data_IF_767658173492
#
_entry.id   IF_767658173492
#
_cell.length_a   1.000
_cell.length_b   1.000
_cell.length_c   1.000
_cell.angle_alpha   90.00
_cell.angle_beta   90.00
_cell.angle_gamma   90.00
#
_symmetry.space_group_name_H-M   'P 1'
#
loop_
_entity.id
_entity.type
_entity.pdbx_description
1 polymer ?
#
# COMPACT_ATOMS: atom_id res chain seq x y z
N UNK A 1 28.08 6.37 62.01
CA UNK A 1 29.31 6.30 60.53
C UNK A 1 27.85 7.24 59.56
N UNK A 2 28.48 8.53 58.63
CA UNK A 2 27.75 9.04 57.64
C UNK A 2 28.60 8.82 56.50
N UNK A 3 28.36 8.52 56.02
CA UNK A 3 28.94 8.28 54.31
C UNK A 3 28.16 9.52 53.47
N UNK A 4 29.18 10.50 53.54
CA UNK A 4 29.23 11.53 52.72
C UNK A 4 28.80 10.99 50.97
N UNK A 5 27.50 10.70 50.52
CA UNK A 5 27.72 10.07 49.32
C UNK A 5 27.51 11.29 48.35
N UNK A 6 28.75 11.18 48.20
CA UNK A 6 29.18 12.18 46.64
C UNK A 6 28.00 12.18 45.77
N UNK A 7 26.64 12.69 45.36
CA UNK A 7 26.41 13.03 44.12
C UNK A 7 27.45 13.53 42.85
N UNK A 8 27.48 13.06 42.06
CA UNK A 8 28.65 13.62 40.63
C UNK A 8 26.87 13.87 39.97
N UNK A 9 26.39 15.20 39.94
CA UNK A 9 25.50 16.02 39.06
C UNK A 9 26.19 15.78 37.69
N UNK A 10 24.96 15.62 36.88
CA UNK A 10 25.39 16.07 35.31
C UNK A 10 26.17 17.63 35.05
N UNK A 11 26.94 17.14 34.44
CA UNK A 11 27.73 18.80 33.78
C UNK A 11 26.80 19.12 32.29
N UNK A 12 26.57 20.57 32.76
CA UNK A 12 26.22 21.33 31.41
C UNK A 12 27.02 21.11 30.03
N UNK A 13 27.99 20.84 30.29
CA UNK A 13 29.18 20.16 28.99
C UNK A 13 28.45 18.98 28.57
N UNK A 14 28.54 18.23 29.04
CA UNK A 14 28.09 16.87 29.07
C UNK A 14 26.94 16.96 28.31
N UNK A 15 26.10 17.48 28.93
CA UNK A 15 24.57 17.49 27.83
C UNK A 15 24.81 17.92 26.57
N UNK A 16 25.67 19.07 26.65
CA UNK A 16 26.06 19.86 25.16
C UNK A 16 26.43 18.80 23.79
N UNK A 17 27.64 18.10 24.50
CA UNK A 17 28.58 17.03 23.55
C UNK A 17 26.89 16.18 23.33
N UNK A 18 26.48 15.68 23.55
CA UNK A 18 25.11 14.60 23.62
C UNK A 18 24.35 15.26 22.64
N UNK A 19 23.81 16.51 22.87
CA UNK A 19 22.55 16.81 21.93
C UNK A 19 23.55 17.32 20.59
N UNK A 20 24.68 17.74 20.52
CA UNK A 20 25.12 17.89 19.05
C UNK A 20 25.81 17.22 18.57
N UNK A 21 25.53 15.49 19.04
CA UNK A 21 26.04 13.89 18.63
C UNK A 21 25.07 13.65 18.04
N UNK A 22 23.60 13.93 18.76
CA UNK A 22 22.50 13.36 18.64
C UNK A 22 21.92 14.32 16.88
N UNK A 23 21.66 15.76 16.78
CA UNK A 23 21.34 16.43 16.02
C UNK A 23 22.54 16.31 14.38
N UNK A 24 23.60 15.80 14.51
CA UNK A 24 23.88 14.95 13.55
C UNK A 24 23.58 13.86 12.90
N UNK A 25 22.91 12.83 13.80
CA UNK A 25 22.58 12.01 13.84
C UNK A 25 20.99 11.76 13.01
N UNK A 26 20.21 12.71 13.65
CA UNK A 26 19.12 12.82 13.01
C UNK A 26 18.86 13.14 12.23
N UNK A 27 19.93 14.20 11.69
CA UNK A 27 19.81 15.46 10.43
C UNK A 27 20.07 14.38 9.00
N UNK A 28 20.94 13.40 9.36
CA UNK A 28 21.04 12.02 8.29
C UNK A 28 19.77 10.88 8.27
N UNK A 29 19.63 11.04 9.21
CA UNK A 29 18.34 9.98 9.37
C UNK A 29 16.69 9.96 9.13
N UNK A 30 16.79 10.99 9.22
CA UNK A 30 15.26 11.59 9.14
C UNK A 30 15.05 11.51 7.17
N UNK A 31 16.42 11.97 6.66
CA UNK A 31 15.21 11.65 4.98
C UNK A 31 15.30 10.16 4.67
N UNK A 32 16.50 9.16 4.77
CA UNK A 32 16.92 8.01 4.68
C UNK A 32 14.90 7.40 5.25
N UNK A 33 14.86 7.91 6.55
CA UNK A 33 13.76 6.92 6.77
C UNK A 33 12.59 7.02 6.63
N UNK A 34 12.61 8.33 5.98
CA UNK A 34 11.39 8.78 5.28
C UNK A 34 11.61 8.26 3.76
N UNK A 35 12.69 7.98 3.38
CA UNK A 35 12.45 7.51 1.82
C UNK A 35 12.16 5.86 1.70
N UNK A 36 12.56 4.84 3.04
CA UNK A 36 12.53 3.76 3.07
C UNK A 36 10.68 3.50 3.80
N UNK A 37 10.19 4.57 4.30
CA UNK A 37 8.68 4.53 4.17
C UNK A 37 8.39 4.00 3.37
N UNK A 38 8.70 5.12 2.49
CA UNK A 38 8.17 5.15 1.09
C UNK A 38 7.86 4.06 0.05
N UNK A 39 9.08 3.22 0.17
CA UNK A 39 9.28 2.42 -0.53
C UNK A 39 8.35 1.00 0.44
N UNK A 40 8.56 0.86 1.59
CA UNK A 40 7.62 -0.13 2.53
C UNK A 40 5.99 0.63 1.74
N UNK A 41 5.83 0.91 2.01
CA UNK A 41 4.21 1.61 1.65
C UNK A 41 4.03 1.36 0.07
N UNK A 42 4.63 1.31 -0.92
CA UNK A 42 4.48 1.32 -2.72
C UNK A 42 4.87 -0.55 -2.08
N UNK A 43 5.66 -1.22 -1.53
CA UNK A 43 5.70 -2.70 -1.38
C UNK A 43 4.63 -3.34 -0.54
N UNK A 44 3.93 -2.45 0.36
CA UNK A 44 2.85 -3.07 0.98
C UNK A 44 1.52 -3.03 -0.71
N UNK A 45 1.21 -1.80 -0.99
CA UNK A 45 0.52 -1.59 -1.47
C UNK A 45 0.07 -2.23 -3.02
N UNK A 46 1.21 -3.04 -3.72
CA UNK A 46 1.86 -3.74 -4.75
C UNK A 46 1.45 -5.05 -3.91
N UNK A 47 1.69 -5.79 -2.69
CA UNK A 47 1.01 -6.84 -2.17
C UNK A 47 -0.61 -6.52 -2.04
N UNK A 48 -1.05 -5.99 -1.87
CA UNK A 48 -2.61 -6.12 -1.39
C UNK A 48 -3.07 -6.21 -2.94
N UNK A 49 -2.44 -4.94 -3.78
CA UNK A 49 -3.64 -5.31 -5.27
C UNK A 49 -2.92 -6.74 -5.81
N UNK A 50 -2.19 -7.43 -5.32
CA UNK A 50 -1.47 -8.70 -5.83
C UNK A 50 -2.80 -10.01 -5.51
N UNK A 51 -3.03 -9.34 -4.10
CA UNK A 51 -3.70 -10.07 -3.20
C UNK A 51 -5.37 -10.36 -3.56
N UNK A 52 -5.49 -8.85 -3.92
CA UNK A 52 -7.27 -8.71 -4.13
C UNK A 52 -7.20 -9.25 -5.65
N UNK A 53 -6.07 -9.08 -6.84
CA UNK A 53 -6.15 -10.06 -8.15
C UNK A 53 -6.61 -11.53 -7.60
N UNK A 54 -5.94 -12.07 -7.28
CA UNK A 54 -5.81 -13.50 -6.56
C UNK A 54 -7.38 -14.10 -6.44
N UNK A 55 -8.00 -12.90 -5.06
CA UNK A 55 -9.08 -13.06 -4.75
C UNK A 55 -10.50 -12.99 -6.02
N UNK A 56 -10.14 -12.02 -6.25
CA UNK A 56 -11.30 -11.96 -7.66
C UNK A 56 -10.79 -12.77 -8.66
N UNK A 57 -9.75 -13.07 -9.04
CA UNK A 57 -9.89 -13.75 -10.18
C UNK A 57 -10.26 -15.73 -9.68
N UNK A 58 -10.20 -16.13 -8.57
CA UNK A 58 -10.86 -17.25 -7.78
C UNK A 58 -12.25 -17.03 -8.08
N UNK A 59 -13.09 -15.36 -7.62
CA UNK A 59 -14.32 -15.54 -7.87
C UNK A 59 -14.55 -15.52 -8.56
N UNK A 60 -13.93 -14.74 -9.99
CA UNK A 60 -14.31 -15.02 -11.35
C UNK A 60 -14.35 -16.26 -12.16
N UNK A 61 -13.64 -17.13 -12.00
CA UNK A 61 -13.77 -18.50 -12.18
C UNK A 61 -14.16 -19.40 -12.16
N UNK A 62 -15.23 -18.95 -10.33
CA UNK A 62 -15.72 -19.95 -9.93
C UNK A 62 -17.56 -19.74 -9.88
N UNK A 63 -17.79 -18.47 -11.13
CA UNK A 63 -18.39 -17.90 -10.99
C UNK A 63 -19.40 -17.06 -9.77
N UNK A 64 -18.53 -16.88 -8.34
CA UNK A 64 -18.98 -16.68 -7.52
C UNK A 64 -19.67 -15.52 -6.69
N UNK A 65 -21.02 -15.14 -6.62
CA UNK A 65 -21.55 -13.71 -6.85
C UNK A 65 -21.44 -13.28 -5.81
N UNK A 66 -20.82 -11.95 -5.64
CA UNK A 66 -20.04 -11.36 -4.38
C UNK A 66 -21.14 -10.56 -4.31
N UNK A 67 -22.41 -11.35 -2.93
CA UNK A 67 -23.29 -10.40 -2.81
C UNK A 67 -23.73 -9.07 -1.93
N UNK A 68 -22.39 -8.67 -1.27
CA UNK A 68 -22.30 -7.81 -0.58
C UNK A 68 -20.42 -7.20 -0.24
N UNK A 69 -20.61 -5.63 -0.29
CA UNK A 69 -18.97 -5.51 -0.12
C UNK A 69 -18.29 -5.55 0.82
N UNK A 70 -17.22 -6.97 0.71
CA UNK A 70 -16.28 -7.20 1.78
C UNK A 70 -15.15 -6.48 2.07
N UNK A 71 -14.52 -5.97 3.35
CA UNK A 71 -13.41 -5.12 3.66
C UNK A 71 -12.52 -6.32 4.33
N UNK A 72 -11.15 -6.26 3.74
CA UNK A 72 -10.19 -7.21 4.95
C UNK A 72 -8.98 -6.24 4.75
N UNK A 73 -8.50 -5.87 5.91
CA UNK A 73 -7.82 -4.58 5.45
C UNK A 73 -7.50 -3.58 5.21
N UNK A 74 -6.80 -3.29 3.94
CA UNK A 74 -6.94 -1.97 2.91
C UNK A 74 -7.67 -2.45 1.71
N UNK A 75 -8.27 -3.80 1.64
CA UNK A 75 -8.54 -4.60 0.03
C UNK A 75 -10.21 -3.95 0.84
N UNK A 76 -10.58 -3.85 -0.39
CA UNK A 76 -12.63 -4.00 -0.15
C UNK A 76 -12.95 -4.67 -1.60
N UNK A 77 -13.26 -5.72 -1.06
CA UNK A 77 -14.08 -6.43 -2.58
C UNK A 77 -15.54 -5.60 -2.48
N UNK A 78 -15.54 -5.36 -4.01
CA UNK A 78 -16.95 -4.59 -4.34
C UNK A 78 -17.82 -5.63 -4.65
N UNK A 79 -19.35 -6.06 -4.60
CA UNK A 79 -20.28 -6.72 -4.94
C UNK A 79 -20.54 -6.69 -6.53
N UNK A 80 -21.17 -7.98 -6.59
CA UNK A 80 -20.28 -8.49 -8.38
C UNK A 80 -21.10 -8.02 -8.78
N UNK A 81 -21.23 -7.13 -9.91
CA UNK A 81 -22.50 -6.37 -11.44
C UNK A 81 -22.40 -6.70 -12.42
N UNK A 82 -23.51 -7.38 -12.38
CA UNK A 82 -23.74 -8.28 -13.73
C UNK A 82 -25.08 -9.44 -13.74
N UNK A 83 -25.21 -9.91 -14.60
CA UNK A 83 -26.35 -10.49 -15.01
C UNK A 83 -25.55 -12.22 -15.17
N UNK A 84 -25.44 -13.47 -14.17
CA UNK A 84 -24.48 -14.43 -14.23
C UNK A 84 -25.61 -15.47 -15.33
N UNK A 85 -26.84 -14.89 -16.02
CA UNK A 85 -27.37 -15.78 -16.84
C UNK A 85 -26.76 -15.39 -17.92
N UNK A 86 -25.74 -14.09 -18.39
CA UNK A 86 -25.52 -13.93 -19.54
C UNK A 86 -24.07 -13.87 -19.68
N UNK A 87 -23.63 -14.30 -18.19
CA UNK A 87 -21.86 -14.51 -18.17
C UNK A 87 -21.26 -13.41 -18.17
N UNK A 88 -21.74 -11.86 -18.00
CA UNK A 88 -20.79 -11.02 -17.75
C UNK A 88 -20.71 -10.60 -16.65
N UNK A 89 -20.61 -11.25 -15.49
CA UNK A 89 -19.72 -10.46 -13.93
C UNK A 89 -18.87 -10.01 -14.38
N UNK A 90 -19.06 -8.92 -13.37
CA UNK A 90 -17.59 -7.88 -13.43
C UNK A 90 -17.59 -7.88 -11.92
N UNK A 91 -16.24 -8.35 -11.50
CA UNK A 91 -15.43 -8.38 -10.26
C UNK A 91 -14.84 -7.06 -10.04
N UNK A 92 -14.80 -6.58 -8.83
CA UNK A 92 -14.51 -5.34 -8.65
C UNK A 92 -13.87 -5.55 -7.58
N UNK A 93 -13.08 -4.57 -6.83
CA UNK A 93 -12.01 -4.49 -5.64
C UNK A 93 -11.35 -3.44 -5.77
N UNK A 94 -11.57 -2.76 -4.37
CA UNK A 94 -11.03 -1.12 -4.09
C UNK A 94 -9.67 -1.32 -2.98
N UNK A 95 -8.97 -1.01 -3.54
CA UNK A 95 -7.37 -1.08 -2.68
C UNK A 95 -7.30 0.18 -2.07
N UNK A 96 -7.01 0.86 -1.04
CA UNK A 96 -6.57 1.39 -0.34
C UNK A 96 -5.02 1.82 -0.53
N UNK A 97 -4.41 2.86 -1.08
CA UNK A 97 -3.03 3.16 -1.17
C UNK A 97 -2.76 4.12 0.30
N UNK A 98 -1.28 3.75 0.36
CA UNK A 98 -0.55 4.50 1.45
C UNK A 98 0.76 5.00 0.91
N UNK A 99 0.57 5.12 -0.64
CA UNK A 99 1.94 5.64 -0.92
C UNK A 99 1.39 7.21 -1.46
N UNK A 100 2.56 7.81 -1.82
CA UNK A 100 2.07 9.52 -1.39
C UNK A 100 2.84 9.88 -2.98
N UNK A 101 3.69 9.39 -3.34
CA UNK A 101 4.47 9.62 -4.63
C UNK A 101 3.52 9.80 -5.76
N UNK A 102 4.17 11.12 -7.31
CA UNK A 102 3.58 10.52 -7.99
C UNK A 102 4.18 9.24 -9.13
N UNK A 103 3.80 8.73 -10.21
CA UNK A 103 3.73 7.85 -11.10
C UNK A 103 5.25 6.68 -9.91
N UNK A 104 4.91 6.53 -9.14
CA UNK A 104 5.17 5.46 -8.45
C UNK A 104 4.68 3.97 -9.07
N UNK A 105 5.25 3.34 -10.04
CA UNK A 105 4.75 2.24 -10.74
C UNK A 105 6.23 1.04 -10.65
N UNK A 106 6.16 0.24 -9.14
CA UNK A 106 7.26 -0.39 -8.98
C UNK A 106 6.81 -1.76 -9.68
N UNK A 107 8.01 -2.40 -10.57
CA UNK A 107 8.10 -3.58 -11.61
C UNK A 107 6.99 -4.39 -11.57
N UNK A 108 6.91 -4.74 -10.13
CA UNK A 108 5.37 -5.52 -9.96
C UNK A 108 3.79 -5.25 -9.68
N UNK A 109 4.37 -3.48 -10.38
CA UNK A 109 2.55 -3.32 -10.91
C UNK A 109 3.00 -2.66 -12.33
N UNK A 110 3.71 -2.72 -13.01
CA UNK A 110 3.72 -2.43 -14.36
C UNK A 110 2.52 -2.79 -15.18
N UNK A 111 2.20 -2.45 -16.66
CA UNK A 111 1.07 -3.05 -17.40
C UNK A 111 1.64 -4.72 -17.37
N UNK A 112 0.30 -5.19 -17.45
CA UNK A 112 0.53 -6.64 -17.67
C UNK A 112 1.51 -7.55 -16.39
N UNK A 113 2.14 -7.17 -15.58
CA UNK A 113 2.75 -7.74 -14.97
C UNK A 113 2.12 -8.66 -13.52
N UNK A 114 0.47 -7.90 -13.24
CA UNK A 114 -0.51 -8.91 -12.56
C UNK A 114 -1.48 -9.33 -13.58
N UNK A 115 -1.30 -10.96 -14.20
CA UNK A 115 -1.91 -12.03 -14.89
C UNK A 115 -2.20 -10.93 -16.15
N UNK A 116 -1.50 -10.21 -16.43
CA UNK A 116 -2.01 -9.72 -18.14
C UNK A 116 -3.16 -8.42 -17.68
N UNK A 117 -3.49 -7.95 -17.02
CA UNK A 117 -4.36 -6.73 -16.63
C UNK A 117 -3.40 -5.67 -17.23
N UNK A 118 -4.57 -4.78 -17.87
CA UNK A 118 -4.20 -3.38 -18.05
C UNK A 118 -3.85 -2.54 -16.94
N UNK A 119 -2.86 -1.80 -16.50
CA UNK A 119 -2.60 -0.95 -15.23
C UNK A 119 -2.01 0.31 -15.78
N UNK A 120 -3.12 0.96 -15.13
CA UNK A 120 -2.72 2.40 -15.79
C UNK A 120 -1.36 3.33 -14.14
N UNK A 121 -1.04 4.20 -14.68
CA UNK A 121 -0.21 5.15 -13.39
C UNK A 121 -0.52 5.96 -13.00
N UNK A 122 -0.23 5.71 -11.22
CA UNK A 122 -1.14 6.01 -10.27
C UNK A 122 -0.25 7.58 -10.30
N UNK A 123 -1.36 8.90 -10.16
CA UNK A 123 -1.45 10.85 -10.08
C UNK A 123 -0.59 10.54 -8.71
N UNK A 124 -0.32 11.88 -8.57
CA UNK A 124 0.37 12.27 -7.21
C UNK A 124 -0.55 12.22 -5.99
N UNK A 125 -0.37 11.94 -5.17
CA UNK A 125 -1.36 11.43 -3.81
C UNK A 125 -2.53 10.61 -4.04
N UNK A 126 -2.83 9.47 -5.46
CA UNK A 126 -3.77 8.96 -5.52
C UNK A 126 -3.71 8.13 -4.28
N UNK A 127 -5.25 7.73 -3.70
CA UNK A 127 -5.39 7.10 -2.26
C UNK A 127 -6.28 5.81 -2.67
N UNK A 128 -6.06 5.86 -3.45
CA UNK A 128 -6.92 4.77 -4.08
C UNK A 128 -7.02 3.94 -5.39
N UNK A 129 -6.53 2.23 -5.48
CA UNK A 129 -6.85 1.67 -6.53
C UNK A 129 -7.76 0.53 -6.88
N UNK A 130 -8.21 1.01 -8.06
CA UNK A 130 -9.48 -0.13 -8.64
C UNK A 130 -8.98 -1.04 -9.53
N UNK A 131 -9.48 -2.24 -9.09
CA UNK A 131 -9.10 -3.32 -10.17
C UNK A 131 -10.52 -3.61 -10.59
N UNK A 132 -10.58 -4.43 -11.86
CA UNK A 132 -11.77 -4.83 -12.53
C UNK A 132 -11.56 -6.18 -13.39
N UNK A 133 -12.05 -7.17 -12.81
CA UNK A 133 -11.86 -8.21 -13.58
C UNK A 133 -13.11 -8.58 -14.22
N UNK A 134 -13.21 -9.05 -15.50
CA UNK A 134 -14.68 -9.35 -15.97
C UNK A 134 -14.62 -11.06 -16.95
N UNK A 135 -15.40 -11.84 -16.28
CA UNK A 135 -15.52 -12.46 -16.73
C UNK A 135 -15.49 -12.79 -18.72
N UNK A 136 -16.32 -12.42 -19.29
CA UNK A 136 -16.93 -11.78 -20.75
C UNK A 136 -15.65 -11.97 -21.40
N UNK A 137 -14.66 -12.41 -20.95
CA UNK A 137 -13.16 -12.09 -21.66
C UNK A 137 -12.54 -10.58 -22.20
N UNK A 138 -13.33 -9.70 -21.77
CA UNK A 138 -13.07 -8.03 -21.85
C UNK A 138 -11.68 -7.98 -21.20
N UNK A 139 -10.93 -7.12 -21.38
CA UNK A 139 -9.58 -6.65 -20.91
C UNK A 139 -9.64 -6.27 -19.37
N UNK A 140 -9.47 -6.81 -18.51
CA UNK A 140 -9.48 -6.51 -16.97
C UNK A 140 -8.74 -5.18 -16.73
N UNK A 141 -8.70 -4.18 -16.11
CA UNK A 141 -7.95 -3.23 -15.89
C UNK A 141 -7.87 -2.72 -14.26
N UNK A 142 -7.00 -2.36 -14.04
CA UNK A 142 -6.28 -1.56 -12.55
C UNK A 142 -6.09 -0.17 -12.89
N UNK A 143 -6.95 0.88 -12.32
CA UNK A 143 -7.11 2.37 -12.23
C UNK A 143 -6.75 2.58 -11.36
N UNK A 144 -6.30 4.09 -10.80
CA UNK A 144 -5.69 4.59 -10.16
C UNK A 144 -6.99 6.38 -9.76
N UNK A 145 -7.28 6.70 -9.00
CA UNK A 145 -8.34 7.61 -8.69
C UNK A 145 -7.37 8.91 -8.88
N UNK A 146 -7.66 10.39 -9.02
CA UNK A 146 -7.29 11.27 -9.75
C UNK A 146 -6.84 12.31 -8.35
#
# INVERSE_FOLDING_TARGET
>A
MNDSRKKKGFTLAELLIVVAIIAVLVAISIPIFTAQLEKAREATDAANIRAAYAELSADALTETAISADKKEGDITLKATTGSAADGNLVYKAEIKLHQTQADWQSDALKDGSIGGISAGTPGKGATKATLTIHEDGTASTLEYDK
#
